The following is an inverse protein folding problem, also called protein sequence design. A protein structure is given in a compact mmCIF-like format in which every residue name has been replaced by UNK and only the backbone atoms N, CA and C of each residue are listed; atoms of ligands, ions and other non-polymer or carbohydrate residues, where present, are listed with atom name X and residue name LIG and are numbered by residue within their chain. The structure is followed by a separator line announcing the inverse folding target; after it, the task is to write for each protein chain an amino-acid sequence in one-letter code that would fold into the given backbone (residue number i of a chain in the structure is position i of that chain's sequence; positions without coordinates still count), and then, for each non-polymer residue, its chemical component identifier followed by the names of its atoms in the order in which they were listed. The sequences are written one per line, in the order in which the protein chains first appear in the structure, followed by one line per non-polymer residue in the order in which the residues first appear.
data_IF_593248452790
#
_entry.id   IF_593248452790
#
_cell.length_a   1.000
_cell.length_b   1.000
_cell.length_c   1.000
_cell.angle_alpha   90.00
_cell.angle_beta   90.00
_cell.angle_gamma   90.00
#
_symmetry.space_group_name_H-M   'P 1'
#
loop_
_entity.id
_entity.type
_entity.pdbx_description
1 polymer ?
#
# COMPACT_ATOMS: atom_id res chain seq x y z
N UNK A 1 -7.81 -15.53 25.34
CA UNK A 1 -7.95 -14.14 23.94
C UNK A 1 -7.00 -14.14 23.09
N UNK A 2 -6.99 -13.91 21.71
CA UNK A 2 -5.51 -13.91 21.48
C UNK A 2 -5.85 -12.27 20.87
N UNK A 3 -4.04 -11.93 21.21
CA UNK A 3 -4.27 -10.19 21.30
C UNK A 3 -4.73 -9.80 19.47
N UNK A 4 -4.76 -9.18 19.30
CA UNK A 4 -4.64 -8.80 17.81
C UNK A 4 -2.97 -8.21 17.38
N UNK A 5 -2.89 -8.56 16.42
CA UNK A 5 -1.69 -8.40 16.18
C UNK A 5 -1.60 -7.20 14.90
N UNK A 6 -0.56 -6.10 15.48
CA UNK A 6 -0.71 -5.10 14.35
C UNK A 6 -0.64 -5.71 12.85
N UNK A 7 -1.55 -5.57 12.23
CA UNK A 7 -2.11 -6.00 10.86
C UNK A 7 -1.98 -5.10 10.13
N UNK A 8 -1.51 -4.86 8.74
CA UNK A 8 -1.77 -3.54 7.86
C UNK A 8 -3.01 -3.98 7.10
N UNK A 9 -3.59 -5.05 7.44
CA UNK A 9 -5.07 -4.86 6.76
C UNK A 9 -6.33 -5.19 7.65
N UNK A 10 -7.61 -4.58 7.73
CA UNK A 10 -8.73 -5.17 8.55
C UNK A 10 -9.58 -5.83 7.29
N UNK A 11 -10.66 -6.35 7.76
CA UNK A 11 -11.61 -6.68 6.94
C UNK A 11 -12.35 -5.80 5.74
N UNK A 12 -12.21 -5.04 5.83
CA UNK A 12 -12.66 -3.11 5.21
C UNK A 12 -11.82 -3.27 4.49
N UNK A 13 -10.17 -3.31 4.63
CA UNK A 13 -9.13 -2.75 3.95
C UNK A 13 -9.26 -3.55 2.54
N UNK A 14 -9.53 -4.93 3.25
CA UNK A 14 -9.49 -6.76 2.21
C UNK A 14 -10.82 -5.81 1.15
N UNK A 15 -11.85 -6.02 1.52
CA UNK A 15 -12.99 -5.69 0.82
C UNK A 15 -12.63 -4.55 -0.13
N UNK A 16 -12.28 -3.49 0.47
CA UNK A 16 -11.76 -2.50 -0.53
C UNK A 16 -10.66 -2.39 -1.38
N UNK A 17 -9.81 -3.40 -0.96
CA UNK A 17 -8.65 -3.56 -2.14
C UNK A 17 -9.24 -4.68 -3.08
N UNK A 18 -9.74 -5.57 -2.93
CA UNK A 18 -10.71 -6.20 -3.86
C UNK A 18 -11.30 -5.84 -4.81
N UNK A 19 -11.94 -4.71 -4.54
CA UNK A 19 -12.89 -4.20 -5.06
C UNK A 19 -12.13 -2.74 -6.72
N UNK A 20 -11.46 -2.55 -6.46
CA UNK A 20 -10.74 -1.62 -6.54
C UNK A 20 -10.09 -2.58 -7.67
N UNK A 21 -8.94 -1.54 -8.77
CA UNK A 21 -7.59 -1.79 -9.13
C UNK A 21 -6.79 -2.68 -8.66
N UNK A 22 -6.34 -3.83 -8.75
CA UNK A 22 -5.89 -4.53 -7.88
C UNK A 22 -4.36 -4.47 -8.34
N UNK A 23 -3.35 -4.49 -7.97
CA UNK A 23 -2.29 -4.50 -8.34
C UNK A 23 -1.25 -5.24 -7.61
N UNK A 24 -0.42 -6.12 -8.66
CA UNK A 24 1.09 -6.92 -7.56
C UNK A 24 2.31 -5.77 -6.67
N UNK A 25 2.57 -5.71 -6.08
CA UNK A 25 3.70 -4.85 -6.05
C UNK A 25 4.65 -4.70 -6.89
N UNK A 26 4.42 -5.52 -7.78
CA UNK A 26 5.39 -5.04 -8.73
C UNK A 26 4.68 -4.19 -9.93
N UNK A 27 3.70 -4.28 -10.02
CA UNK A 27 2.21 -3.30 -10.90
C UNK A 27 2.60 -2.28 -10.40
N UNK A 28 2.44 -1.84 -8.83
CA UNK A 28 2.50 -0.76 -8.25
C UNK A 28 3.64 0.19 -8.12
N UNK A 29 4.44 -0.42 -8.11
CA UNK A 29 5.59 0.24 -8.53
C UNK A 29 6.09 0.77 -10.12
N UNK A 30 5.69 0.08 -11.08
CA UNK A 30 5.53 0.23 -12.07
C UNK A 30 4.48 1.30 -12.05
N UNK A 31 3.56 1.21 -11.75
CA UNK A 31 2.40 2.44 -11.92
C UNK A 31 3.08 3.62 -11.24
N UNK A 32 3.64 3.76 -10.03
CA UNK A 32 4.30 4.82 -9.59
C UNK A 32 5.57 5.28 -10.82
N UNK A 33 6.07 4.95 -11.01
CA UNK A 33 6.84 5.29 -11.89
C UNK A 33 6.84 5.61 -13.14
N UNK A 34 5.61 5.14 -14.23
CA UNK A 34 4.90 5.38 -14.96
C UNK A 34 4.06 6.96 -14.28
N UNK A 35 3.07 7.10 -13.22
CA UNK A 35 2.56 8.18 -13.38
C UNK A 35 3.49 9.75 -12.72
N UNK A 36 4.62 9.35 -11.82
CA UNK A 36 5.40 10.72 -11.59
C UNK A 36 6.38 10.74 -12.94
N UNK A 37 6.33 10.06 -13.90
CA UNK A 37 7.66 10.61 -14.58
C UNK A 37 8.98 9.97 -14.44
N UNK A 38 9.09 8.56 -14.05
CA UNK A 38 9.69 7.97 -13.76
C UNK A 38 10.69 8.98 -12.10
N UNK A 39 9.94 9.55 -11.32
CA UNK A 39 10.33 10.25 -10.35
C UNK A 39 10.31 9.57 -9.38
N UNK A 40 9.47 8.79 -9.05
CA UNK A 40 9.03 7.60 -7.68
C UNK A 40 9.25 6.61 -8.40
N UNK A 41 10.42 5.85 -7.69
CA UNK A 41 10.02 4.31 -8.64
C UNK A 41 10.87 3.62 -7.11
N UNK A 42 9.79 3.03 -5.76
CA UNK A 42 10.20 2.84 -4.99
C UNK A 42 10.90 1.45 -5.20
N UNK A 43 11.94 1.01 -4.36
CA UNK A 43 12.12 -0.44 -4.67
C UNK A 43 11.61 -1.41 -3.47
N UNK A 44 11.16 -2.87 -3.97
CA UNK A 44 10.66 -4.03 -3.29
C UNK A 44 10.53 -3.56 -1.67
N UNK A 45 11.74 -3.13 -1.18
CA UNK A 45 11.83 -3.36 0.18
C UNK A 45 11.09 -1.60 0.98
N UNK A 46 11.10 -1.05 0.41
CA UNK A 46 10.36 0.23 0.64
C UNK A 46 8.45 -0.16 0.13
N UNK A 47 8.29 -0.58 -0.69
CA UNK A 47 7.01 -1.23 -0.61
C UNK A 47 6.79 -2.03 0.82
N UNK A 48 7.06 -2.70 1.14
CA UNK A 48 7.02 -3.38 2.25
C UNK A 48 7.08 -2.71 3.49
N UNK A 49 7.97 -1.77 3.26
CA UNK A 49 8.07 -0.85 4.65
C UNK A 49 6.40 0.29 4.78
N UNK A 50 6.26 0.63 3.87
CA UNK A 50 4.93 1.68 3.51
C UNK A 50 3.64 0.64 3.88
N UNK A 51 4.13 -0.62 3.86
CA UNK A 51 2.94 -1.69 4.00
C UNK A 51 3.15 -1.83 5.43
N UNK A 52 4.09 -2.44 5.89
CA UNK A 52 3.92 -2.72 7.24
C UNK A 52 4.53 -1.88 8.33
N UNK A 53 5.19 -0.98 8.37
CA UNK A 53 5.55 0.35 9.20
C UNK A 53 4.46 1.45 8.84
N UNK A 54 4.91 2.14 7.47
CA UNK A 54 4.13 3.05 6.93
C UNK A 54 5.45 3.95 7.29
N UNK A 55 4.66 5.26 6.85
CA UNK A 55 5.52 6.57 6.97
C UNK A 55 4.96 8.24 7.71
N UNK A 56 4.99 8.32 8.56
CA UNK A 56 4.27 9.45 9.33
C UNK A 56 3.10 8.87 9.92
N UNK A 57 3.12 7.77 10.22
CA UNK A 57 1.76 6.93 10.52
C UNK A 57 0.60 6.68 9.45
N UNK A 58 1.48 6.67 8.08
CA UNK A 58 0.47 6.76 7.08
C UNK A 58 0.57 5.10 6.86
N UNK A 59 0.06 4.42 6.44
CA UNK A 59 0.23 2.94 5.87
C UNK A 59 0.02 2.79 4.86
N UNK A 60 0.83 2.03 3.53
CA UNK A 60 -0.09 1.60 2.19
C UNK A 60 -0.80 0.82 2.82
N UNK A 61 -2.35 0.73 2.09
CA UNK A 61 -3.23 -0.72 2.54
C UNK A 61 -2.77 -1.79 1.30
N UNK A 62 -3.15 -2.75 1.71
CA UNK A 62 -2.24 -3.65 1.07
C UNK A 62 -3.22 -5.28 1.82
N UNK A 63 -3.13 -5.79 0.70
CA UNK A 63 -3.63 -7.35 1.25
C UNK A 63 -2.48 -8.65 0.65
N UNK A 64 -2.35 -9.69 1.39
CA UNK A 64 -1.83 -10.85 1.38
C UNK A 64 -2.40 -12.10 0.95
N UNK A 65 -2.61 -12.56 -0.23
CA UNK A 65 -2.62 -14.01 -0.70
C UNK A 65 -1.76 -14.99 -0.91
N UNK A 66 -2.04 -15.96 -0.36
CA UNK A 66 -0.54 -16.87 -0.09
C UNK A 66 0.66 -16.25 0.05
N UNK A 67 1.38 -15.84 -0.89
CA UNK A 67 2.88 -15.75 -0.78
C UNK A 67 3.13 -14.14 -1.18
N UNK A 68 1.85 -13.79 -1.72
CA UNK A 68 2.07 -12.48 -3.07
C UNK A 68 1.33 -11.49 -1.82
N UNK A 69 1.53 -9.88 -1.84
CA UNK A 69 0.97 -8.81 -1.86
C UNK A 69 0.50 -8.02 -3.02
N UNK A 70 -0.89 -7.68 -2.58
CA UNK A 70 -1.57 -6.56 -3.50
C UNK A 70 -1.86 -5.36 -2.91
N UNK A 71 -2.18 -4.52 -3.80
CA UNK A 71 -2.07 -3.39 -3.33
C UNK A 71 -3.41 -2.73 -4.39
N UNK A 72 -4.21 -1.29 -4.38
CA UNK A 72 -4.68 -1.36 -5.89
C UNK A 72 -3.99 0.28 -6.41
N UNK A 73 -4.60 0.50 -7.32
CA UNK A 73 -4.47 2.02 -7.88
C UNK A 73 -5.01 3.11 -6.98
N UNK A 74 -6.11 2.80 -6.42
CA UNK A 74 -6.83 3.50 -5.32
C UNK A 74 -6.20 3.59 -4.44
N UNK A 75 -6.11 2.50 -3.51
CA UNK A 75 -4.96 2.49 -2.21
C UNK A 75 -3.41 3.83 -2.44
N UNK A 76 -3.23 3.22 -3.55
CA UNK A 76 -1.72 4.20 -3.88
C UNK A 76 -2.07 5.69 -3.65
N UNK A 77 -3.00 6.06 -4.60
CA UNK A 77 -3.72 7.38 -4.12
C UNK A 77 -3.89 7.44 -3.03
N UNK A 78 -4.71 6.95 -2.07
CA UNK A 78 -5.05 7.52 -0.98
C UNK A 78 -3.93 7.39 0.29
N UNK A 79 -2.80 6.29 -0.21
CA UNK A 79 -1.44 6.57 0.63
C UNK A 79 -0.46 8.20 -0.13
N UNK A 80 -0.97 8.87 -1.14
CA UNK A 80 -0.47 9.59 -1.49
C UNK A 80 -0.74 11.05 -0.62
N UNK A 81 -2.23 10.97 -0.65
CA UNK A 81 -3.06 11.76 -0.57
C UNK A 81 -3.05 11.87 1.07
N UNK A 82 -2.99 10.68 2.15
CA UNK A 82 -2.79 10.66 3.16
C UNK A 82 -1.20 11.73 4.04
N UNK A 83 -0.29 10.71 3.00
CA UNK A 83 1.13 11.10 3.34
C UNK A 83 1.27 12.88 2.95
N UNK A 84 0.36 13.47 1.98
CA UNK A 84 0.59 14.50 1.79
C UNK A 84 0.24 15.38 2.42
N UNK A 85 -1.11 15.32 3.56
CA UNK A 85 -1.90 15.69 4.24
C UNK A 85 -1.41 15.74 5.91
N UNK A 86 -0.35 14.45 5.78
CA UNK A 86 -0.05 14.45 7.17
C UNK A 86 1.25 15.18 7.68
N UNK A 87 2.18 15.63 6.80
CA UNK A 87 2.83 16.85 7.08
C UNK A 87 3.87 16.19 8.17
N UNK A 88 4.99 16.55 8.24
CA UNK A 88 5.47 16.85 9.32
C UNK A 88 6.91 17.35 9.00
#
# INVERSE_FOLDING_TARGET
MSTPVAEPVTPETATRILTEDVLTLAEARAELARATGRRCRPDKATMHRWIHRGVGGVRLEAIRLGRQWFTSRQAITRFAIARTAARD
#
